data_IF_693430900747
#
_entry.id   IF_693430900747
#
_cell.length_a   1.000
_cell.length_b   1.000
_cell.length_c   1.000
_cell.angle_alpha   90.00
_cell.angle_beta   90.00
_cell.angle_gamma   90.00
#
_symmetry.space_group_name_H-M   'P 1'
#
loop_
_entity.id
_entity.type
_entity.pdbx_description
1 polymer ?
#
# COMPACT_ATOMS: atom_id res chain seq x y z
N UNK A 1 8.65 -11.11 9.03
CA UNK A 1 9.20 -10.72 8.64
C UNK A 1 8.85 -10.56 6.75
N UNK A 2 8.08 -11.24 6.52
CA UNK A 2 6.96 -11.50 5.29
C UNK A 2 6.41 -10.47 4.17
N UNK A 3 6.01 -9.24 5.02
CA UNK A 3 5.88 -7.50 4.80
C UNK A 3 6.94 -7.68 3.83
N UNK A 4 7.95 -7.63 4.19
CA UNK A 4 9.32 -7.25 3.51
C UNK A 4 9.32 -7.53 2.17
N UNK A 5 9.11 -9.37 2.05
CA UNK A 5 9.41 -9.95 0.95
C UNK A 5 8.59 -9.84 -0.08
N UNK A 6 7.31 -9.13 -0.17
CA UNK A 6 5.70 -9.07 -0.66
C UNK A 6 6.58 -7.50 -1.33
N UNK A 7 6.73 -6.66 -0.23
CA UNK A 7 7.10 -5.38 -0.96
C UNK A 7 8.67 -5.10 -1.80
N UNK A 8 9.45 -5.89 -1.20
CA UNK A 8 10.45 -6.33 -1.91
C UNK A 8 9.98 -6.93 -3.80
N UNK A 9 9.29 -7.95 -3.67
CA UNK A 9 8.87 -8.32 -4.78
C UNK A 9 7.92 -7.27 -5.51
N UNK A 10 7.27 -6.66 -5.21
CA UNK A 10 6.57 -5.69 -5.62
C UNK A 10 7.34 -4.29 -5.89
N UNK A 11 7.94 -3.91 -5.19
CA UNK A 11 9.53 -2.86 -5.61
C UNK A 11 10.18 -3.36 -6.51
N UNK A 12 10.74 -4.18 -6.80
CA UNK A 12 11.83 -4.94 -7.85
C UNK A 12 10.60 -4.90 -9.19
N UNK A 13 9.32 -5.22 -9.29
CA UNK A 13 8.83 -4.50 -11.00
C UNK A 13 8.01 -3.44 -11.04
N UNK A 14 7.89 -2.58 -9.98
CA UNK A 14 6.92 -1.50 -9.97
C UNK A 14 7.70 -0.16 -10.02
N UNK A 15 9.43 -0.14 -10.33
CA UNK A 15 9.67 0.59 -10.57
C UNK A 15 9.55 2.56 -11.33
N UNK A 16 9.17 1.93 -12.11
CA UNK A 16 7.96 3.10 -13.26
C UNK A 16 6.27 2.93 -12.19
N UNK A 17 5.93 1.68 -11.89
CA UNK A 17 4.78 2.40 -11.40
C UNK A 17 4.30 3.68 -10.37
N UNK A 18 5.16 3.98 -9.33
CA UNK A 18 4.91 4.50 -8.20
C UNK A 18 6.07 6.00 -8.71
N UNK A 19 6.43 6.26 -9.66
CA UNK A 19 7.70 7.04 -10.14
C UNK A 19 6.31 8.38 -9.78
N UNK A 20 7.30 9.91 -9.33
CA UNK A 20 6.45 11.45 -9.18
C UNK A 20 5.43 11.16 -8.14
N UNK A 21 5.18 9.97 -7.12
CA UNK A 21 4.79 9.78 -6.11
C UNK A 21 5.36 10.81 -4.99
N UNK A 22 4.38 11.16 -4.02
CA UNK A 22 5.04 11.95 -3.28
C UNK A 22 5.33 11.34 -1.95
N UNK A 23 4.92 10.36 -1.89
CA UNK A 23 5.38 8.44 -0.70
C UNK A 23 5.88 7.98 -1.28
N UNK A 24 6.96 7.28 -0.71
CA UNK A 24 7.66 5.88 -0.71
C UNK A 24 6.51 4.96 -1.12
N UNK A 25 7.27 4.25 -2.29
CA UNK A 25 6.04 2.93 -2.68
C UNK A 25 6.30 2.18 -1.70
N UNK A 26 6.85 1.44 -0.90
CA UNK A 26 6.77 0.88 0.31
C UNK A 26 5.50 0.95 1.14
N UNK A 27 5.02 2.41 1.55
CA UNK A 27 4.04 2.46 2.50
C UNK A 27 2.78 2.85 1.67
N UNK A 28 2.89 3.30 0.21
CA UNK A 28 1.58 2.97 -0.41
C UNK A 28 1.10 1.50 -0.84
N UNK A 29 1.98 0.73 -0.81
CA UNK A 29 1.69 -0.95 -0.79
C UNK A 29 1.69 -1.53 0.14
N UNK A 30 2.14 -0.64 1.28
CA UNK A 30 1.40 -1.10 2.89
C UNK A 30 0.15 -1.26 3.37
N UNK A 31 0.01 0.12 2.83
CA UNK A 31 -1.24 0.34 3.24
C UNK A 31 -2.60 -0.31 2.24
N UNK A 32 -2.28 -0.43 0.53
CA UNK A 32 -3.19 -1.06 0.54
C UNK A 32 -2.86 -2.88 0.48
N UNK A 33 -2.03 -3.24 0.51
CA UNK A 33 -1.88 -4.75 1.51
C UNK A 33 -2.86 -4.78 2.55
N UNK A 34 -2.60 -4.03 3.44
CA UNK A 34 -3.45 -3.91 4.58
C UNK A 34 -5.18 -3.56 4.15
N UNK A 35 -5.39 -3.02 3.80
CA UNK A 35 -6.94 -2.56 3.44
C UNK A 35 -7.38 -4.11 2.43
N UNK A 36 -6.41 -5.16 1.84
CA UNK A 36 -7.23 -6.11 1.10
C UNK A 36 -6.67 -6.82 2.25
N UNK A 37 -5.97 -7.13 2.65
CA UNK A 37 -5.71 -8.61 3.63
C UNK A 37 -6.59 -8.48 5.21
N UNK A 38 -7.08 -7.25 5.69
CA UNK A 38 -7.38 -7.13 7.26
C UNK A 38 -9.05 -6.42 7.11
N UNK A 39 -9.48 -6.48 7.59
CA UNK A 39 -11.09 -5.81 7.97
C UNK A 39 -10.90 -4.24 8.45
N UNK A 40 -9.73 -3.43 8.20
CA UNK A 40 -9.26 -2.59 8.68
C UNK A 40 -9.96 -1.28 7.72
N UNK A 41 -10.21 -0.10 8.68
CA UNK A 41 -11.16 1.15 7.91
C UNK A 41 -9.89 2.16 7.34
N UNK A 42 -9.86 3.03 6.77
CA UNK A 42 -8.85 4.16 6.24
C UNK A 42 -8.41 4.84 7.29
N UNK A 43 -9.04 4.87 8.27
CA UNK A 43 -8.78 5.90 9.94
C UNK A 43 -7.64 4.54 10.51
N UNK A 44 -8.44 3.96 10.56
CA UNK A 44 -7.43 2.70 11.21
C UNK A 44 -5.79 2.77 10.83
N UNK A 45 -5.75 2.81 9.07
CA UNK A 45 -4.47 2.61 8.57
C UNK A 45 -3.55 3.94 8.73
N UNK A 46 -4.33 5.26 8.67
CA UNK A 46 -4.10 6.12 9.04
C UNK A 46 -3.85 6.41 10.18
N UNK A 47 -4.08 6.06 11.58
CA UNK A 47 -3.76 6.03 12.87
C UNK A 47 -2.72 5.11 12.70
N UNK A 48 -2.79 3.68 12.50
CA UNK A 48 -1.25 3.10 12.67
C UNK A 48 -0.02 3.90 11.90
N UNK A 49 -0.69 4.61 11.13
CA UNK A 49 0.89 4.92 10.18
C UNK A 49 1.54 6.36 11.10
N UNK A 50 0.56 6.93 11.61
CA UNK A 50 0.80 8.29 12.53
C UNK A 50 1.25 7.60 13.71
N UNK A 51 0.84 6.73 14.24
CA UNK A 51 1.90 5.88 15.16
C UNK A 51 3.50 5.24 15.09
N UNK A 52 3.60 5.70 13.77
CA UNK A 52 4.68 4.89 13.06
C UNK A 52 5.72 6.28 12.41
N UNK A 53 4.79 7.38 12.40
CA UNK A 53 5.31 8.54 12.46
C UNK A 53 5.42 9.33 10.69
N UNK A 54 4.72 8.48 10.22
CA UNK A 54 4.16 9.16 9.15
C UNK A 54 2.24 9.39 9.15
N UNK A 55 2.47 10.94 8.74
CA UNK A 55 1.20 11.88 8.44
C UNK A 55 0.94 11.57 7.20
N UNK A 56 -0.09 10.54 6.88
CA UNK A 56 -0.86 10.13 5.60
C UNK A 56 -2.34 10.95 5.98
N UNK A 57 -3.35 11.13 5.04
CA UNK A 57 -4.73 11.87 5.32
C UNK A 57 -5.59 10.30 4.53
N UNK A 58 -6.54 10.03 5.37
CA UNK A 58 -7.51 8.75 5.00
C UNK A 58 -7.94 8.94 3.14
N UNK A 59 -8.20 9.86 2.90
CA UNK A 59 -8.65 10.27 1.59
C UNK A 59 -7.36 9.98 0.49
N UNK A 60 -6.57 10.17 1.42
CA UNK A 60 -5.07 9.36 0.13
C UNK A 60 -4.55 8.11 0.13
N UNK A 61 -5.21 7.37 1.24
CA UNK A 61 -5.01 6.05 1.48
C UNK A 61 -6.70 5.73 1.06
N UNK A 62 -7.60 6.19 0.30
CA UNK A 62 -8.39 5.81 -0.48
C UNK A 62 -8.09 5.86 -1.92
N UNK A 63 -7.22 7.23 -2.39
CA UNK A 63 -6.95 7.29 -3.20
C UNK A 63 -6.08 5.79 -3.86
N UNK A 64 -5.11 5.57 -3.32
CA UNK A 64 -4.20 4.41 -3.63
C UNK A 64 -4.55 3.16 -3.37
N UNK A 65 -5.67 3.35 -2.83
CA UNK A 65 -6.59 1.44 -3.06
C UNK A 65 -7.05 1.30 -4.05
N UNK A 66 -8.20 2.94 -4.34
CA UNK A 66 -8.50 2.43 -5.98
C UNK A 66 -7.57 2.08 -6.95
N UNK A 67 -6.42 2.83 -6.91
CA UNK A 67 -5.52 3.04 -8.40
C UNK A 67 -4.63 1.65 -8.08
N UNK A 68 -4.50 0.93 -7.17
CA UNK A 68 -3.10 0.29 -6.88
C UNK A 68 -3.93 -1.56 -6.48
N UNK A 69 -5.16 -1.49 -6.06
CA UNK A 69 -6.06 -2.28 -5.65
C UNK A 69 -5.91 -3.42 -6.69
N UNK A 70 -6.71 -3.00 -7.94
CA UNK A 70 -6.86 -4.01 -8.68
C UNK A 70 -5.29 -4.49 -9.20
N UNK A 71 -4.70 -3.73 -9.46
CA UNK A 71 -3.29 -4.22 -10.13
C UNK A 71 -2.42 -5.00 -9.24
N UNK A 72 -2.69 -5.03 -7.76
CA UNK A 72 -2.22 -5.70 -7.02
C UNK A 72 -3.19 -7.00 -6.18
N UNK A 73 -4.44 -7.11 -6.68
CA UNK A 73 -5.25 -8.31 -7.10
C UNK A 73 -4.80 -8.66 -7.67
N UNK A 74 -4.57 -8.15 -8.77
CA UNK A 74 -4.27 -8.92 -10.32
C UNK A 74 -3.03 -9.91 -10.28
N UNK A 75 -1.84 -9.50 -9.21
CA UNK A 75 -0.60 -9.70 -9.07
C UNK A 75 -1.08 -10.92 -8.32
N UNK A 76 -1.60 -10.78 -7.22
CA UNK A 76 -2.31 -11.68 -6.20
C UNK A 76 -2.42 -13.39 -6.73
N UNK A 77 -3.81 -12.85 -7.80
CA UNK A 77 -4.66 -14.15 -8.38
C UNK A 77 -3.82 -14.76 -9.02
N UNK A 78 -2.94 -14.34 -9.71
CA UNK A 78 -1.43 -15.09 -10.46
C UNK A 78 -1.23 -16.44 -10.01
N UNK A 79 -1.90 -17.09 -9.10
CA UNK A 79 -1.01 -18.13 -8.22
C UNK A 79 -2.24 -18.92 -7.64
#
# INVERSE_FOLDING_TARGET
MILNVIAEKLKRTSKDDFKGRHFEAWLILQAVSWYLRYPLTYRNIKDMFLERGFAVDHTTLNRWTLAYAPLIEKRLRVK
#
